data_IF_016551907383
#
_entry.id   IF_016551907383
#
_cell.length_a   1.000
_cell.length_b   1.000
_cell.length_c   1.000
_cell.angle_alpha   90.00
_cell.angle_beta   90.00
_cell.angle_gamma   90.00
#
_symmetry.space_group_name_H-M   'P 1'
#
loop_
_entity.id
_entity.type
_entity.pdbx_description
1 polymer ?
#
# COMPACT_ATOMS: atom_id res chain seq x y z
N UNK A 1 -17.16 9.84 -5.90
CA UNK A 1 -16.55 9.40 -6.87
C UNK A 1 -17.47 9.53 -8.04
N UNK A 2 -17.31 10.07 -9.21
CA UNK A 2 -18.21 9.70 -10.37
C UNK A 2 -17.52 7.88 -11.17
N UNK A 3 -18.04 7.32 -11.52
CA UNK A 3 -18.27 6.15 -11.98
C UNK A 3 -17.56 6.65 -13.69
N UNK A 4 -16.92 5.62 -14.31
CA UNK A 4 -16.25 5.57 -15.91
C UNK A 4 -16.91 6.48 -16.47
N UNK A 5 -18.02 6.26 -16.79
CA UNK A 5 -19.25 6.19 -17.61
C UNK A 5 -19.68 7.88 -17.66
N UNK A 6 -20.16 8.44 -16.39
CA UNK A 6 -20.08 9.80 -16.18
C UNK A 6 -18.71 10.05 -16.91
N UNK A 7 -17.67 9.77 -15.96
CA UNK A 7 -16.63 10.67 -16.74
C UNK A 7 -16.47 10.63 -18.08
N UNK A 8 -16.44 9.83 -19.04
CA UNK A 8 -16.76 9.41 -20.17
C UNK A 8 -18.13 10.88 -20.83
N UNK A 9 -18.94 10.43 -19.84
CA UNK A 9 -20.24 11.79 -20.64
C UNK A 9 -19.59 12.59 -20.46
N UNK A 10 -19.51 13.21 -19.08
CA UNK A 10 -18.96 14.50 -19.28
C UNK A 10 -17.71 15.26 -20.47
N UNK A 11 -16.83 14.14 -20.49
CA UNK A 11 -15.94 14.78 -21.76
C UNK A 11 -16.68 14.51 -23.43
N UNK A 12 -17.77 14.02 -23.35
CA UNK A 12 -18.38 14.06 -24.05
C UNK A 12 -19.57 15.29 -24.52
N UNK A 13 -19.77 16.02 -23.64
CA UNK A 13 -20.48 17.14 -23.51
C UNK A 13 -19.96 18.12 -23.64
N UNK A 14 -18.61 17.95 -23.03
CA UNK A 14 -17.50 19.03 -23.34
C UNK A 14 -17.04 19.43 -24.76
N UNK A 15 -16.68 18.00 -25.46
CA UNK A 15 -16.29 17.78 -27.24
C UNK A 15 -17.93 18.76 -27.68
N UNK A 16 -19.09 18.34 -27.04
CA UNK A 16 -20.28 18.88 -27.73
C UNK A 16 -19.92 20.57 -27.71
N UNK A 17 -19.33 21.44 -26.72
CA UNK A 17 -19.35 22.57 -26.63
C UNK A 17 -19.89 22.96 -25.03
N UNK A 18 -20.51 22.20 -24.75
CA UNK A 18 -21.05 22.65 -23.15
C UNK A 18 -20.24 23.08 -22.26
N UNK A 19 -21.46 23.81 -21.33
CA UNK A 19 -20.50 24.80 -20.41
C UNK A 19 -20.66 23.64 -18.79
N UNK A 20 -19.76 23.97 -17.91
CA UNK A 20 -19.82 23.31 -16.57
C UNK A 20 -21.04 22.82 -16.00
N UNK A 21 -21.91 23.79 -15.71
CA UNK A 21 -22.97 24.42 -15.31
C UNK A 21 -24.06 23.51 -16.16
N UNK A 22 -24.31 23.76 -17.49
CA UNK A 22 -25.43 22.90 -17.93
C UNK A 22 -25.03 21.41 -17.90
N UNK A 23 -23.62 20.92 -18.36
CA UNK A 23 -23.15 19.13 -18.10
C UNK A 23 -23.67 18.94 -16.19
N UNK A 24 -23.31 19.84 -15.30
CA UNK A 24 -23.85 19.34 -14.24
C UNK A 24 -25.16 19.15 -14.08
N UNK A 25 -25.75 20.35 -14.61
CA UNK A 25 -27.93 19.79 -14.53
C UNK A 25 -28.06 18.56 -15.47
N UNK A 26 -27.65 18.36 -16.19
CA UNK A 26 -27.99 17.36 -17.19
C UNK A 26 -27.53 15.81 -16.66
N UNK A 27 -26.11 15.88 -15.60
CA UNK A 27 -26.30 14.62 -15.71
C UNK A 27 -26.35 14.48 -14.46
N UNK A 28 -27.45 15.33 -13.05
CA UNK A 28 -27.39 15.48 -11.72
C UNK A 28 -25.86 15.26 -11.14
N UNK A 29 -25.03 16.15 -11.48
CA UNK A 29 -23.94 16.28 -10.39
C UNK A 29 -23.71 17.49 -10.30
N UNK A 30 -23.14 17.49 -8.88
CA UNK A 30 -22.24 19.38 -8.46
C UNK A 30 -21.54 19.25 -9.23
N UNK A 31 -21.60 21.21 -9.69
CA UNK A 31 -20.86 22.16 -10.72
C UNK A 31 -19.46 22.18 -10.41
N UNK A 32 -19.08 21.79 -9.45
CA UNK A 32 -17.78 22.14 -8.86
C UNK A 32 -17.14 20.57 -9.10
N UNK A 33 -17.84 19.68 -9.27
CA UNK A 33 -17.46 18.26 -9.81
C UNK A 33 -16.65 18.48 -10.85
N UNK A 34 -18.31 18.86 -12.12
CA UNK A 34 -17.99 18.89 -13.56
C UNK A 34 -17.08 19.81 -13.76
N UNK A 35 -16.89 21.01 -13.39
CA UNK A 35 -15.75 22.19 -13.57
C UNK A 35 -14.00 20.99 -13.47
N UNK A 36 -13.83 20.71 -12.14
CA UNK A 36 -13.02 19.92 -11.52
C UNK A 36 -12.64 18.28 -12.60
N UNK A 37 -13.67 18.13 -13.34
CA UNK A 37 -13.29 16.43 -14.57
C UNK A 37 -13.07 17.75 -15.88
N UNK A 38 -13.47 18.79 -16.08
CA UNK A 38 -13.39 19.04 -17.42
C UNK A 38 -11.76 20.30 -17.41
N UNK A 39 -11.78 20.55 -16.57
CA UNK A 39 -9.99 20.84 -16.10
C UNK A 39 -8.67 19.82 -16.10
N UNK A 40 -9.70 18.74 -16.01
CA UNK A 40 -8.59 17.20 -15.87
C UNK A 40 -8.49 16.59 -17.30
N UNK A 41 -7.14 16.51 -17.99
CA UNK A 41 -7.29 15.77 -19.07
C UNK A 41 -6.82 14.53 -19.02
N UNK A 42 -5.72 14.38 -18.16
CA UNK A 42 -5.18 12.72 -18.50
C UNK A 42 -6.14 12.12 -16.97
N UNK A 43 -7.03 11.36 -17.22
CA UNK A 43 -7.43 10.00 -16.11
C UNK A 43 -6.51 9.14 -16.09
N UNK A 44 -5.72 8.60 -16.76
CA UNK A 44 -4.47 7.83 -16.52
C UNK A 44 -4.50 7.21 -14.83
N UNK A 45 -5.41 6.19 -14.88
CA UNK A 45 -5.22 5.44 -13.27
C UNK A 45 -3.39 5.12 -13.29
N UNK A 46 -2.84 6.43 -12.80
CA UNK A 46 -1.57 5.90 -11.90
C UNK A 46 -2.18 5.52 -10.65
N UNK A 47 -2.49 4.03 -10.52
CA UNK A 47 -2.31 2.91 -9.52
C UNK A 47 -0.80 3.50 -9.29
N UNK A 48 -0.95 4.73 -8.29
CA UNK A 48 -0.59 5.03 -6.84
C UNK A 48 -0.18 3.68 -6.39
N UNK A 49 0.57 2.98 -7.16
CA UNK A 49 1.61 1.75 -5.81
C UNK A 49 1.95 2.42 -4.70
N UNK A 50 1.26 2.41 -3.79
CA UNK A 50 1.11 3.14 -2.38
C UNK A 50 2.31 2.36 -2.35
N UNK A 51 4.00 3.20 -1.80
CA UNK A 51 4.59 2.98 -1.38
C UNK A 51 4.85 3.03 0.05
N UNK A 52 4.74 1.41 0.02
CA UNK A 52 4.97 0.92 1.23
C UNK A 52 6.22 1.77 2.09
N UNK A 53 6.52 2.48 2.99
CA UNK A 53 7.67 2.56 3.24
C UNK A 53 8.13 1.81 3.99
N UNK A 54 9.96 1.07 3.61
CA UNK A 54 10.09 -0.41 3.93
C UNK A 54 10.78 0.23 5.55
N UNK A 55 10.27 -0.64 6.20
CA UNK A 55 10.57 -0.71 7.56
C UNK A 55 11.86 -0.93 7.92
N UNK A 56 12.79 -0.33 8.90
CA UNK A 56 14.07 -0.56 9.46
C UNK A 56 14.14 -2.66 9.49
N UNK A 57 13.40 -2.59 10.06
CA UNK A 57 12.70 -4.10 10.42
C UNK A 57 12.81 -5.37 9.17
N UNK A 58 11.96 -4.45 7.70
CA UNK A 58 12.12 -4.97 6.57
C UNK A 58 13.30 -5.35 5.69
N UNK A 59 14.29 -4.40 6.02
CA UNK A 59 16.18 -5.03 5.99
C UNK A 59 16.14 -6.83 6.11
N UNK A 60 15.83 -6.85 7.25
CA UNK A 60 16.18 -8.37 7.97
C UNK A 60 15.24 -9.45 7.83
N UNK A 61 14.13 -9.41 7.60
CA UNK A 61 13.25 -10.21 7.29
C UNK A 61 13.80 -11.59 6.46
N UNK A 62 14.43 -11.16 4.81
CA UNK A 62 14.78 -12.28 4.15
C UNK A 62 15.68 -13.22 5.16
N UNK A 63 16.64 -12.50 5.96
CA UNK A 63 17.76 -13.14 6.69
C UNK A 63 16.82 -14.26 7.51
N UNK A 64 15.55 -13.81 8.62
CA UNK A 64 14.85 -14.39 9.37
C UNK A 64 14.15 -15.17 9.04
N UNK A 65 13.90 -14.97 7.20
CA UNK A 65 12.88 -16.37 6.64
C UNK A 65 13.58 -17.59 6.67
N UNK A 66 14.81 -17.44 6.22
CA UNK A 66 15.86 -18.35 6.00
C UNK A 66 15.99 -19.51 7.01
N UNK A 67 15.89 -18.60 8.24
CA UNK A 67 16.54 -19.04 9.19
C UNK A 67 15.16 -20.13 9.95
N UNK A 68 13.80 -19.71 9.97
CA UNK A 68 12.81 -20.47 10.01
C UNK A 68 12.38 -21.38 8.97
N UNK A 69 13.16 -21.29 7.68
CA UNK A 69 12.21 -22.26 6.68
C UNK A 69 13.75 -23.44 7.39
N UNK A 70 14.78 -23.08 7.85
CA UNK A 70 15.45 -24.14 8.45
C UNK A 70 14.92 -24.97 9.32
N UNK A 71 14.55 -24.48 9.91
CA UNK A 71 13.92 -24.54 11.37
C UNK A 71 12.66 -25.59 11.31
N UNK A 72 12.14 -25.09 10.19
CA UNK A 72 10.91 -26.42 9.92
C UNK A 72 11.50 -27.49 9.42
N UNK A 73 12.50 -28.20 8.91
CA UNK A 73 13.17 -28.86 9.11
C UNK A 73 14.10 -29.57 10.12
N UNK A 74 13.90 -29.16 11.35
CA UNK A 74 14.48 -29.08 12.24
C UNK A 74 12.70 -29.64 13.35
N UNK A 75 13.71 -30.61 14.30
CA UNK A 75 12.82 -31.00 15.17
C UNK A 75 12.21 -29.85 16.31
N UNK A 76 10.87 -30.06 16.37
CA UNK A 76 10.01 -29.00 17.07
C UNK A 76 10.61 -28.24 18.01
N UNK A 77 11.48 -29.13 19.03
CA UNK A 77 12.40 -28.36 20.22
C UNK A 77 13.25 -27.81 20.02
N UNK A 78 13.90 -27.95 18.49
CA UNK A 78 14.94 -27.09 18.18
C UNK A 78 15.28 -26.02 17.47
N UNK A 79 13.62 -25.72 17.11
CA UNK A 79 13.40 -24.34 16.07
C UNK A 79 13.79 -23.44 16.87
N UNK A 80 14.49 -22.44 16.44
CA UNK A 80 14.30 -20.86 16.91
C UNK A 80 13.09 -20.63 17.44
N UNK A 81 12.93 -19.83 18.62
CA UNK A 81 12.05 -18.87 19.21
C UNK A 81 12.05 -17.58 18.55
N UNK A 82 11.15 -16.68 18.86
CA UNK A 82 11.68 -15.20 18.59
C UNK A 82 12.59 -14.92 19.62
N UNK A 83 12.58 -14.81 20.36
CA UNK A 83 13.42 -14.60 21.46
C UNK A 83 15.02 -14.81 21.02
N UNK A 84 15.34 -16.31 20.30
CA UNK A 84 16.39 -16.65 19.52
C UNK A 84 16.88 -16.13 18.30
N UNK A 85 15.50 -15.43 17.63
CA UNK A 85 16.15 -14.85 16.23
C UNK A 85 16.37 -13.57 16.79
N UNK A 86 15.55 -12.77 17.81
CA UNK A 86 16.53 -11.67 17.81
C UNK A 86 17.79 -11.57 18.77
N UNK A 87 18.20 -12.42 19.51
CA UNK A 87 19.11 -12.07 20.40
C UNK A 87 20.39 -12.57 18.96
N UNK A 88 19.82 -13.58 18.30
CA UNK A 88 21.09 -13.63 17.05
C UNK A 88 21.01 -12.73 15.97
N UNK A 89 20.45 -11.93 15.73
CA UNK A 89 20.15 -10.48 15.15
C UNK A 89 20.89 -9.19 15.52
N UNK A 90 20.89 -9.76 17.14
CA UNK A 90 21.75 -8.56 17.97
C UNK A 90 22.98 -8.73 17.90
N UNK A 91 23.64 -9.75 17.82
CA UNK A 91 24.83 -10.51 17.96
C UNK A 91 25.63 -10.03 16.44
N UNK A 92 24.66 -10.03 15.47
CA UNK A 92 25.59 -10.52 14.16
C UNK A 92 25.52 -8.72 13.36
N UNK A 93 24.77 -7.78 13.86
CA UNK A 93 23.94 -6.58 13.23
C UNK A 93 24.13 -5.46 14.51
N UNK A 94 25.36 -4.72 14.45
CA UNK A 94 25.50 -3.74 15.77
C UNK A 94 24.70 -2.08 15.51
N UNK A 95 24.09 -2.01 14.11
CA UNK A 95 23.44 -1.28 13.95
C UNK A 95 21.59 -1.59 14.56
N UNK A 96 21.24 -2.75 14.95
CA UNK A 96 20.04 -3.69 15.09
C UNK A 96 19.62 -3.09 16.66
N UNK A 97 18.56 -1.48 16.40
CA UNK A 97 18.14 -0.92 17.12
C UNK A 97 16.92 -1.21 16.84
N UNK A 98 16.12 -2.99 17.54
CA UNK A 98 15.36 -3.55 17.65
C UNK A 98 14.17 -3.19 19.39
N UNK A 99 13.35 -2.92 19.56
CA UNK A 99 12.76 -2.64 20.54
C UNK A 99 11.74 -4.04 20.76
N UNK A 100 11.77 -4.53 22.15
CA UNK A 100 11.50 -5.71 22.71
C UNK A 100 9.70 -6.01 22.70
N UNK A 101 9.33 -4.63 22.47
CA UNK A 101 7.35 -4.67 22.17
C UNK A 101 6.97 -5.11 20.92
N UNK A 102 8.07 -4.96 19.68
CA UNK A 102 7.39 -5.39 18.49
C UNK A 102 7.50 -7.26 18.15
N UNK A 103 8.08 -7.63 19.28
CA UNK A 103 8.74 -9.05 19.10
C UNK A 103 7.52 -10.23 19.40
N UNK A 104 5.90 -9.66 19.92
CA UNK A 104 4.68 -10.17 19.81
C UNK A 104 3.97 -10.51 18.92
N UNK A 105 3.91 -9.38 17.63
CA UNK A 105 2.98 -9.32 16.86
C UNK A 105 3.86 -10.73 15.64
N UNK A 106 4.98 -11.70 15.95
CA UNK A 106 5.18 -12.30 15.34
C UNK A 106 5.17 -13.93 15.93
N UNK A 107 4.50 -13.81 17.03
CA UNK A 107 4.51 -15.23 17.95
C UNK A 107 3.58 -16.20 17.15
N UNK A 108 2.28 -15.41 16.52
CA UNK A 108 1.62 -16.21 16.12
C UNK A 108 1.32 -17.03 14.36
N UNK A 109 2.73 -17.73 14.20
CA UNK A 109 2.88 -19.10 12.67
C UNK A 109 3.16 -20.11 13.63
#
# INVERSE_FOLDING_TARGET
MLTLKQIDEIKALQRQGYGPVEIAERLGINGKIASRYLRRDNFDHEISEKVVPISKLDIWNPEIHSWLEEDRRNRYKQRHTAKRVYDRLKELHMDFCWNRRQSSAWTDW
#
